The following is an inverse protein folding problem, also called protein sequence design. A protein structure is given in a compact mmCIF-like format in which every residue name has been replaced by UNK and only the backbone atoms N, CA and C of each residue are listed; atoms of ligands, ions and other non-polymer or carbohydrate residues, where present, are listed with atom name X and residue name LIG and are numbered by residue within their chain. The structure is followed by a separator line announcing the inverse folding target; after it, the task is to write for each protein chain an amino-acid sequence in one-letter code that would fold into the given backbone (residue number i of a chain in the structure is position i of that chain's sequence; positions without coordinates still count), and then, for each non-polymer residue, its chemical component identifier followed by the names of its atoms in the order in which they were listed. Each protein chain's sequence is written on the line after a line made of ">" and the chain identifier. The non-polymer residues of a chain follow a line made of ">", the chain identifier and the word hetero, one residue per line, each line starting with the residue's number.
data_IF_964466582893
#
_entry.id   IF_964466582893
#
_cell.length_a   1.000
_cell.length_b   1.000
_cell.length_c   1.000
_cell.angle_alpha   90.00
_cell.angle_beta   90.00
_cell.angle_gamma   90.00
#
_symmetry.space_group_name_H-M   'P 1'
#
loop_
_entity.id
_entity.type
_entity.pdbx_description
1 polymer ?
#
# COMPACT_ATOMS: atom_id res chain seq x y z
N UNK A 1 13.00 9.58 -29.39
CA UNK A 1 12.78 10.13 -28.08
C UNK A 1 12.26 8.86 -27.29
N UNK A 2 14.07 8.33 -26.84
CA UNK A 2 13.51 7.05 -25.73
C UNK A 2 12.70 7.83 -24.54
N UNK A 3 12.03 7.45 -24.12
CA UNK A 3 11.52 7.48 -22.99
C UNK A 3 11.64 6.22 -22.53
N UNK A 4 12.93 6.55 -21.41
CA UNK A 4 12.91 6.09 -20.29
C UNK A 4 11.79 5.21 -19.71
N UNK A 5 11.80 3.83 -20.00
CA UNK A 5 10.77 2.98 -18.87
C UNK A 5 11.87 3.29 -17.11
N UNK A 6 10.95 3.89 -16.84
CA UNK A 6 11.66 3.89 -15.67
C UNK A 6 10.86 3.05 -14.52
N UNK A 7 11.36 1.67 -14.13
CA UNK A 7 10.89 0.69 -13.77
C UNK A 7 10.25 1.58 -12.62
N UNK A 8 9.39 0.30 -12.08
CA UNK A 8 8.45 0.87 -11.16
C UNK A 8 8.98 0.39 -9.63
N UNK A 9 9.53 1.76 -8.65
CA UNK A 9 10.27 1.29 -7.32
C UNK A 9 9.86 0.18 -6.68
N UNK A 10 10.87 -0.77 -6.88
CA UNK A 10 11.00 -1.98 -5.47
C UNK A 10 10.43 -2.24 -4.67
N UNK A 11 9.69 -3.26 -3.91
CA UNK A 11 9.21 -3.55 -2.65
C UNK A 11 10.05 -2.74 -1.65
N UNK A 12 11.30 -2.95 -1.52
CA UNK A 12 11.69 -2.11 -0.74
C UNK A 12 12.12 -1.08 -0.73
N UNK A 13 12.03 -0.57 -1.67
CA UNK A 13 11.92 1.14 -2.15
C UNK A 13 10.60 1.73 -1.56
N UNK A 14 9.45 1.22 -1.84
CA UNK A 14 8.55 1.27 -1.56
C UNK A 14 7.94 1.65 0.09
N UNK A 15 8.61 0.56 0.43
CA UNK A 15 8.81 0.20 1.81
C UNK A 15 9.30 1.28 2.98
N UNK A 16 10.47 1.32 2.10
CA UNK A 16 11.73 2.60 3.04
C UNK A 16 11.16 3.94 2.64
N UNK A 17 10.22 4.33 1.74
CA UNK A 17 9.65 5.82 1.75
C UNK A 17 8.37 5.72 2.47
N UNK A 18 7.14 4.06 2.59
CA UNK A 18 5.89 4.43 3.69
C UNK A 18 7.00 4.16 5.14
N UNK A 19 7.95 4.52 5.58
CA UNK A 19 8.62 4.30 6.63
C UNK A 19 8.64 6.05 7.32
N UNK A 20 9.22 6.47 6.59
CA UNK A 20 9.06 7.92 6.83
C UNK A 20 7.98 8.57 6.98
N UNK A 21 8.01 9.23 8.40
CA UNK A 21 6.55 10.42 9.01
C UNK A 21 5.90 10.70 8.01
N UNK A 22 7.49 11.68 6.97
CA UNK A 22 6.83 12.80 6.11
C UNK A 22 6.02 11.93 4.95
N UNK A 23 6.09 11.14 4.86
CA UNK A 23 5.27 10.29 3.96
C UNK A 23 3.71 10.68 4.08
N UNK A 24 3.58 10.63 4.89
CA UNK A 24 1.55 10.86 6.03
C UNK A 24 1.31 12.06 5.84
N UNK A 25 0.21 12.74 4.92
CA UNK A 25 -0.12 14.08 4.89
C UNK A 25 -1.06 14.41 6.59
N UNK A 26 -1.41 13.34 7.42
CA UNK A 26 -1.60 14.06 8.68
C UNK A 26 -0.86 13.72 9.70
N UNK A 27 0.40 14.11 9.75
CA UNK A 27 1.69 13.91 10.04
C UNK A 27 1.64 12.52 10.95
N UNK A 28 2.44 12.32 11.21
CA UNK A 28 3.01 11.11 12.69
C UNK A 28 4.35 11.31 13.15
N UNK A 29 4.73 10.65 14.52
CA UNK A 29 5.58 10.84 15.36
C UNK A 29 6.63 9.76 14.56
N UNK A 30 5.88 8.63 14.28
CA UNK A 30 6.64 6.89 13.92
C UNK A 30 6.41 6.28 13.25
N UNK A 31 6.92 5.45 12.64
CA UNK A 31 5.86 4.37 11.70
C UNK A 31 6.81 3.10 11.97
N UNK A 32 5.60 1.98 12.34
CA UNK A 32 5.93 0.66 12.69
C UNK A 32 5.30 -0.04 11.52
N UNK A 33 5.98 -1.08 10.99
CA UNK A 33 6.19 -2.10 10.15
C UNK A 33 5.62 -3.57 10.38
N UNK A 34 4.07 -3.69 10.25
CA UNK A 34 4.14 -5.10 10.82
C UNK A 34 3.84 -6.41 9.05
N UNK A 35 4.26 -6.97 8.58
CA UNK A 35 4.38 -7.67 7.61
C UNK A 35 3.40 -8.93 7.52
N UNK A 36 2.97 -9.17 7.08
CA UNK A 36 1.77 -10.47 6.76
C UNK A 36 2.30 -11.18 5.52
N UNK A 37 1.78 -12.45 4.92
CA UNK A 37 2.41 -12.87 3.64
C UNK A 37 1.85 -12.57 2.45
N UNK A 38 0.48 -11.05 2.45
CA UNK A 38 0.07 -11.02 1.39
C UNK A 38 0.48 -9.30 1.40
N UNK A 39 0.50 -8.81 2.64
CA UNK A 39 0.48 -7.29 2.83
C UNK A 39 1.95 -6.85 4.00
N UNK A 40 2.09 -5.36 3.80
CA UNK A 40 2.72 -4.93 4.48
C UNK A 40 1.82 -3.95 5.32
N UNK A 41 2.15 -3.46 6.55
CA UNK A 41 1.51 -2.49 6.94
C UNK A 41 1.76 -1.71 7.69
N UNK A 42 1.52 -0.32 7.34
CA UNK A 42 2.22 1.22 8.47
C UNK A 42 1.65 1.29 9.30
N UNK A 43 1.40 1.19 10.57
CA UNK A 43 0.90 1.57 11.73
C UNK A 43 2.20 2.93 11.92
N UNK A 44 0.52 4.43 12.29
CA UNK A 44 0.87 5.34 12.21
C UNK A 44 0.40 5.76 13.55
N UNK A 45 0.43 7.20 14.11
CA UNK A 45 -0.17 7.60 15.37
C UNK A 45 -2.10 7.51 15.18
N UNK A 46 -2.37 7.59 14.01
CA UNK A 46 -3.70 8.19 13.76
C UNK A 46 -4.46 7.04 13.01
N UNK A 47 -3.55 6.27 11.77
CA UNK A 47 -3.85 5.35 10.71
C UNK A 47 -3.00 4.43 10.75
N UNK A 48 -3.54 3.06 9.99
CA UNK A 48 -2.53 2.34 9.82
C UNK A 48 -3.49 1.92 8.28
N UNK A 49 -1.88 1.81 7.42
CA UNK A 49 -1.65 1.91 5.96
C UNK A 49 -1.68 0.74 5.45
N UNK A 50 -1.97 -0.18 4.35
CA UNK A 50 -1.81 -1.51 3.86
C UNK A 50 -1.74 -1.55 2.83
N UNK A 51 -0.28 -2.07 1.89
CA UNK A 51 0.21 -2.22 0.73
C UNK A 51 0.06 -3.61 0.82
N UNK A 52 -0.79 -4.49 -0.88
CA UNK A 52 -0.11 -5.26 -1.25
C UNK A 52 1.26 -5.71 -2.14
N UNK A 53 1.62 -6.64 -1.73
CA UNK A 53 2.75 -6.95 -1.93
C UNK A 53 2.89 -7.44 -2.94
N UNK A 54 3.81 -7.15 -4.30
CA UNK A 54 3.66 -7.86 -5.37
C UNK A 54 4.31 -9.36 -6.25
N UNK A 55 3.13 -10.33 -5.39
CA UNK A 55 3.34 -11.49 -5.44
C UNK A 55 2.41 -12.35 -6.23
N UNK A 56 3.05 -13.68 -6.30
CA UNK A 56 2.01 -14.71 -7.17
C UNK A 56 2.23 -15.88 -6.44
N UNK A 57 0.82 -16.94 -6.09
CA UNK A 57 1.08 -17.81 -5.35
C UNK A 57 0.22 -18.93 -6.49
N UNK A 58 -0.32 -20.05 -6.54
CA UNK A 58 -0.73 -20.89 -7.43
C UNK A 58 -2.09 -20.71 -7.12
N UNK A 59 -2.76 -19.89 -5.58
CA UNK A 59 -4.41 -19.59 -5.62
C UNK A 59 -4.69 -18.09 -5.32
N UNK A 60 -3.40 -16.91 -6.11
CA UNK A 60 -3.26 -15.71 -6.08
C UNK A 60 -2.51 -15.53 -6.54
N UNK A 61 -2.66 -13.99 -7.34
CA UNK A 61 -1.79 -13.28 -8.47
C UNK A 61 -1.88 -11.63 -8.08
N UNK A 62 -1.35 -11.07 -7.42
CA UNK A 62 -0.88 -9.45 -7.14
C UNK A 62 0.24 -8.98 -7.82
N UNK A 63 0.63 -9.74 -9.06
CA UNK A 63 2.51 -9.71 -9.66
C UNK A 63 1.49 -8.27 -10.60
N UNK A 64 0.68 -7.87 -10.91
CA UNK A 64 0.31 -6.74 -11.66
C UNK A 64 -0.30 -5.19 -10.80
N UNK A 65 -0.12 -4.34 -10.83
CA UNK A 65 -1.24 -3.08 -10.22
C UNK A 65 -2.55 -3.19 -10.30
N UNK A 66 -2.79 -3.67 -11.68
CA UNK A 66 -4.11 -3.72 -11.99
C UNK A 66 -4.86 -4.63 -10.79
N UNK A 67 -4.14 -6.11 -10.76
CA UNK A 67 -4.88 -6.95 -9.72
C UNK A 67 -4.67 -6.52 -8.35
N UNK A 68 -3.83 -6.03 -8.27
CA UNK A 68 -3.37 -5.23 -6.57
C UNK A 68 -4.78 -4.32 -6.58
N UNK A 69 -5.26 -3.68 -7.78
CA UNK A 69 -5.68 -2.43 -7.58
C UNK A 69 -7.21 -3.24 -7.09
N UNK A 70 -7.55 -4.23 -8.19
CA UNK A 70 -9.01 -4.93 -8.16
C UNK A 70 -9.09 -5.60 -6.91
N UNK A 71 -8.16 -6.11 -6.10
CA UNK A 71 -8.15 -7.04 -4.61
C UNK A 71 -8.75 -5.62 -3.68
N UNK A 72 -7.61 -4.79 -3.60
CA UNK A 72 -7.54 -3.91 -3.08
C UNK A 72 -9.16 -3.03 -2.49
N UNK A 73 -9.82 -3.02 -3.69
CA UNK A 73 -11.05 -3.01 -4.01
C UNK A 73 -12.13 -3.47 -3.39
N UNK A 74 -12.00 -4.57 -4.17
CA UNK A 74 -13.07 -5.39 -3.38
C UNK A 74 -12.57 -5.91 -1.80
N UNK A 75 -11.42 -5.67 -0.95
CA UNK A 75 -11.35 -6.18 -0.02
C UNK A 75 -11.85 -4.62 0.80
N UNK A 76 -12.21 -4.01 0.46
CA UNK A 76 -12.37 -2.57 1.49
C UNK A 76 -13.92 -2.54 0.76
N UNK A 77 -14.67 -2.57 -0.11
CA UNK A 77 -16.05 -2.93 -0.81
C UNK A 77 -16.41 -3.95 0.40
N UNK A 78 -16.29 -5.31 1.04
CA UNK A 78 -16.20 -6.39 1.97
C UNK A 78 -16.57 -6.18 2.99
N UNK A 79 -15.08 -5.09 3.63
CA UNK A 79 -14.72 -5.47 5.05
C UNK A 79 -15.93 -4.31 5.37
N UNK A 80 -15.69 -3.26 5.03
CA UNK A 80 -16.77 -1.86 5.25
C UNK A 80 -18.12 -1.95 5.47
N UNK A 81 -18.69 -3.60 4.88
CA UNK A 81 -20.45 -3.86 5.00
C UNK A 81 -19.44 -4.97 6.82
N UNK A 82 -18.85 -5.26 7.23
CA UNK A 82 -18.66 -5.83 8.04
C UNK A 82 -17.91 -5.19 9.50
N UNK A 83 -17.32 -4.05 9.17
CA UNK A 83 -16.77 -3.28 10.12
C UNK A 83 -17.28 -2.09 10.27
N UNK A 84 -17.24 -1.22 11.84
CA UNK A 84 -17.91 0.08 11.46
C UNK A 84 -16.39 1.22 11.58
N UNK A 85 -16.73 2.04 10.55
CA UNK A 85 -15.47 2.65 10.09
C UNK A 85 -14.32 2.35 10.24
N UNK A 86 -13.48 1.25 10.23
CA UNK A 86 -12.70 0.46 10.32
C UNK A 86 -11.96 0.67 8.70
N UNK A 87 -12.10 0.66 7.86
CA UNK A 87 -11.77 -0.01 6.69
C UNK A 87 -12.00 1.44 5.62
N UNK A 88 -11.32 2.77 5.84
CA UNK A 88 -11.70 4.66 5.69
C UNK A 88 -11.28 4.48 4.43
N UNK A 89 -10.59 4.10 3.13
CA UNK A 89 -10.29 4.43 1.72
C UNK A 89 -9.75 3.49 1.44
N UNK A 90 -9.49 3.55 -0.23
CA UNK A 90 -8.22 3.28 -1.43
C UNK A 90 -7.45 4.50 -1.65
N UNK A 91 -5.81 4.60 -1.10
CA UNK A 91 -5.18 5.61 -1.74
C UNK A 91 -3.76 5.24 -2.64
N UNK A 92 -3.89 5.83 -3.59
CA UNK A 92 -3.11 5.63 -4.44
C UNK A 92 -1.23 6.15 -3.75
N UNK A 93 -0.42 5.01 -3.62
CA UNK A 93 0.95 5.77 -3.47
C UNK A 93 1.72 6.44 -4.56
N UNK A 94 2.45 7.35 -4.43
CA UNK A 94 2.79 8.80 -5.11
C UNK A 94 3.72 9.11 -4.12
N UNK A 95 4.96 9.31 -5.46
CA UNK A 95 5.75 10.01 -5.02
C UNK A 95 5.43 11.66 -6.20
N UNK A 96 6.04 12.50 -5.41
CA UNK A 96 5.63 13.92 -5.94
C UNK A 96 7.26 14.11 -6.34
N UNK A 97 7.61 14.25 -7.64
CA UNK A 97 9.11 14.55 -8.22
C UNK A 97 9.63 16.07 -7.67
N UNK A 98 9.76 16.10 -7.10
CA UNK A 98 10.56 17.99 -7.19
C UNK A 98 11.98 18.02 -7.97
#
# INVERSE_FOLDING_TARGET
>A
MHTANAELPGLEQKTRFLLSPDSYPEGTSSVRLEETHMARLFLTDKFVYKMKKPVCFHYLDFSSLDKRYGVCSEELRLNRRLTDGVYLDLVPLRRKRR
#
